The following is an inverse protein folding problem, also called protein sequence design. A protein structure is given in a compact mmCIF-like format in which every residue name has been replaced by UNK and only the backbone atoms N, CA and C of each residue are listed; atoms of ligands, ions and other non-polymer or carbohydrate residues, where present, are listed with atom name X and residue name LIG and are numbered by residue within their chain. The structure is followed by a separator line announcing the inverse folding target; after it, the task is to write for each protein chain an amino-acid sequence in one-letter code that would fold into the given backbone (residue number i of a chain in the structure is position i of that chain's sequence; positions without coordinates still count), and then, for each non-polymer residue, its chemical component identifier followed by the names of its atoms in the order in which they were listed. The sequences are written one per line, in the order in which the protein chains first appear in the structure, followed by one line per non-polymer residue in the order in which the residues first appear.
data_IF_719230047300
#
_entry.id   IF_719230047300
#
_cell.length_a   1.000
_cell.length_b   1.000
_cell.length_c   1.000
_cell.angle_alpha   90.00
_cell.angle_beta   90.00
_cell.angle_gamma   90.00
#
_symmetry.space_group_name_H-M   'P 1'
#
loop_
_entity.id
_entity.type
_entity.pdbx_description
1 polymer ?
#
# COMPACT_ATOMS: atom_id res chain seq x y z
N UNK A 1 49.74 36.04 27.14
CA UNK A 1 48.42 35.50 27.19
C UNK A 1 47.52 35.58 26.38
N UNK A 2 47.54 35.47 24.72
CA UNK A 2 46.87 36.04 23.90
C UNK A 2 46.97 34.83 22.63
N UNK A 3 47.55 33.95 22.45
CA UNK A 3 47.62 33.02 21.80
C UNK A 3 47.06 31.53 22.51
N UNK A 4 46.14 31.60 23.72
CA UNK A 4 45.55 30.00 24.12
C UNK A 4 44.01 30.43 23.67
N UNK A 5 43.54 31.24 23.93
CA UNK A 5 42.23 31.61 23.47
C UNK A 5 41.38 31.62 22.01
N UNK A 6 42.45 31.63 21.30
CA UNK A 6 42.62 31.75 19.95
C UNK A 6 42.58 30.38 18.89
N UNK A 7 43.43 28.94 20.20
CA UNK A 7 43.05 28.02 19.49
C UNK A 7 42.39 26.88 19.99
N UNK A 8 41.48 27.73 21.03
CA UNK A 8 40.14 26.84 21.73
C UNK A 8 39.14 27.18 20.96
N UNK A 9 38.84 28.61 20.31
CA UNK A 9 37.66 29.01 19.37
C UNK A 9 37.93 28.11 17.81
N UNK A 10 39.22 28.08 17.42
CA UNK A 10 39.18 27.44 16.45
C UNK A 10 39.06 25.99 16.76
N UNK A 11 39.29 25.20 17.42
CA UNK A 11 39.05 23.98 17.92
C UNK A 11 37.34 23.41 18.24
N UNK A 12 36.47 24.75 18.64
CA UNK A 12 35.76 24.41 18.37
C UNK A 12 34.56 24.50 17.44
N UNK A 13 34.94 25.40 16.33
CA UNK A 13 34.76 25.36 15.35
C UNK A 13 34.70 24.72 14.28
N UNK A 14 36.41 23.75 14.25
CA UNK A 14 36.12 22.52 13.49
C UNK A 14 35.45 21.16 14.41
N UNK A 15 34.88 21.37 15.72
CA UNK A 15 34.44 20.13 16.06
C UNK A 15 32.50 20.55 15.85
N UNK A 16 32.05 21.66 15.39
CA UNK A 16 30.89 22.47 14.92
C UNK A 16 30.50 21.89 13.62
N UNK A 17 31.37 22.20 13.04
CA UNK A 17 31.56 21.76 11.49
C UNK A 17 31.63 19.61 11.10
N UNK A 18 32.48 19.27 12.33
CA UNK A 18 31.95 17.75 11.75
C UNK A 18 30.87 17.09 12.37
N UNK A 19 29.66 17.87 12.81
CA UNK A 19 28.78 17.05 13.61
C UNK A 19 27.79 17.48 12.49
N UNK A 20 28.21 18.37 11.34
CA UNK A 20 27.20 18.32 10.57
C UNK A 20 26.89 17.24 9.24
N UNK A 21 28.15 16.57 9.58
CA UNK A 21 28.55 15.99 8.19
C UNK A 21 27.75 14.93 8.67
N UNK A 22 27.08 14.12 9.24
CA UNK A 22 26.45 12.80 9.48
C UNK A 22 24.57 13.13 9.00
N UNK A 23 24.86 13.12 8.39
CA UNK A 23 23.26 13.66 7.61
C UNK A 23 23.52 12.32 6.41
N UNK A 24 23.99 11.41 6.91
CA UNK A 24 24.03 10.26 6.07
C UNK A 24 22.05 10.10 5.00
N UNK A 25 23.04 10.33 3.87
CA UNK A 25 22.14 10.34 2.62
C UNK A 25 21.89 9.05 2.62
N UNK A 26 21.42 8.31 2.92
CA UNK A 26 20.50 6.95 3.09
C UNK A 26 19.81 6.90 1.30
N UNK A 27 20.07 6.63 0.70
CA UNK A 27 19.61 6.36 -0.38
C UNK A 27 18.24 5.59 -0.44
N UNK A 28 17.46 6.52 -0.63
CA UNK A 28 15.74 5.46 0.02
C UNK A 28 15.67 4.37 -1.24
N UNK A 29 15.75 3.50 -0.88
CA UNK A 29 15.72 2.29 -1.74
C UNK A 29 14.16 2.03 -2.01
N UNK A 30 14.36 1.22 -2.95
CA UNK A 30 13.31 1.45 -4.17
C UNK A 30 12.22 0.32 -3.75
N UNK A 31 11.57 0.47 -2.74
CA UNK A 31 10.87 -0.52 -2.31
C UNK A 31 9.21 0.06 -1.67
N UNK A 32 8.22 -1.07 -2.03
CA UNK A 32 6.83 -0.71 -2.18
C UNK A 32 6.14 -1.99 -2.04
N UNK A 33 5.01 -1.44 -3.30
CA UNK A 33 4.19 -2.41 -4.00
C UNK A 33 3.58 -1.59 -5.13
N UNK A 34 3.12 -2.31 -5.86
CA UNK A 34 2.99 -1.99 -7.67
C UNK A 34 1.97 -3.26 -7.92
N UNK A 35 1.28 -2.47 -9.08
CA UNK A 35 0.50 -4.06 -9.13
C UNK A 35 -1.09 -3.14 -10.42
N UNK A 36 -1.61 -3.86 -10.29
CA UNK A 36 -2.85 -3.53 -11.39
C UNK A 36 -3.85 -3.72 -10.83
N UNK A 37 -5.67 -2.92 -10.45
CA UNK A 37 -6.99 -3.33 -10.34
C UNK A 37 -7.67 -3.10 -11.12
N UNK A 38 -8.27 -4.42 -11.53
CA UNK A 38 -9.08 -5.03 -12.44
C UNK A 38 -10.52 -5.15 -12.28
N UNK A 39 -11.69 -4.78 -12.76
CA UNK A 39 -13.03 -4.65 -12.71
C UNK A 39 -13.51 -6.23 -13.25
N UNK A 40 -14.10 -7.05 -12.33
CA UNK A 40 -14.87 -8.08 -13.35
C UNK A 40 -16.78 -7.96 -13.12
N UNK A 41 -16.95 -8.01 -14.20
CA UNK A 41 -18.32 -8.03 -14.23
C UNK A 41 -19.65 -8.91 -14.97
N UNK A 42 -20.48 -9.20 -14.93
CA UNK A 42 -21.19 -10.28 -15.39
C UNK A 42 -20.96 -11.80 -15.41
N UNK A 43 -21.40 -12.59 -15.83
CA UNK A 43 -21.20 -13.53 -15.50
C UNK A 43 -19.92 -14.04 -15.90
N UNK A 44 -19.25 -15.20 -14.87
CA UNK A 44 -18.27 -15.94 -15.00
C UNK A 44 -18.06 -17.24 -14.78
N UNK A 45 -19.27 -17.59 -15.27
CA UNK A 45 -19.38 -18.91 -15.39
C UNK A 45 -18.65 -19.80 -16.48
N UNK A 46 -17.88 -20.79 -16.81
CA UNK A 46 -17.40 -21.36 -17.69
C UNK A 46 -18.72 -21.90 -18.57
N UNK A 47 -18.94 -21.31 -19.87
CA UNK A 47 -19.55 -22.17 -20.89
C UNK A 47 -19.12 -22.75 -22.04
N UNK A 48 -19.92 -23.66 -22.76
CA UNK A 48 -19.37 -24.62 -23.81
C UNK A 48 -19.39 -23.18 -24.87
N UNK A 49 -20.97 -22.42 -24.89
CA UNK A 49 -20.84 -22.01 -25.96
C UNK A 49 -19.93 -20.50 -25.96
N UNK A 50 -19.78 -19.68 -24.58
CA UNK A 50 -19.28 -18.51 -24.38
C UNK A 50 -17.29 -18.72 -24.26
N UNK A 51 -16.48 -18.28 -24.28
CA UNK A 51 -15.48 -18.27 -24.26
C UNK A 51 -15.49 -17.14 -22.73
N UNK A 52 -14.51 -18.01 -21.73
CA UNK A 52 -14.29 -17.13 -20.26
C UNK A 52 -13.42 -16.01 -20.68
N UNK A 53 -14.56 -14.83 -20.77
CA UNK A 53 -14.05 -13.42 -20.98
C UNK A 53 -12.92 -12.91 -19.76
N UNK A 54 -12.76 -13.84 -19.02
CA UNK A 54 -12.26 -13.91 -17.55
C UNK A 54 -10.74 -12.86 -17.13
N UNK A 55 -10.60 -11.71 -18.30
CA UNK A 55 -10.04 -11.02 -18.43
C UNK A 55 -10.53 -9.79 -17.49
N UNK A 56 -10.85 -9.30 -16.56
CA UNK A 56 -11.54 -7.89 -15.85
C UNK A 56 -10.61 -6.77 -17.07
N UNK A 57 -11.31 -5.57 -16.73
CA UNK A 57 -11.10 -4.43 -17.62
C UNK A 57 -10.24 -3.55 -16.45
N UNK A 58 -9.27 -2.89 -16.91
CA UNK A 58 -8.15 -1.97 -16.19
C UNK A 58 -9.79 -0.76 -15.41
N UNK A 59 -9.50 -1.03 -14.08
CA UNK A 59 -10.65 -0.15 -13.26
C UNK A 59 -9.38 1.03 -12.49
N UNK A 60 -9.60 2.14 -12.54
CA UNK A 60 -9.37 2.90 -12.34
C UNK A 60 -10.49 3.77 -10.80
N UNK A 61 -9.56 3.15 -9.92
CA UNK A 61 -9.70 3.36 -8.36
C UNK A 61 -9.06 4.14 -7.40
N UNK A 62 -9.48 4.43 -6.41
CA UNK A 62 -8.32 5.02 -5.06
C UNK A 62 -8.25 3.38 -4.41
N UNK A 63 -6.67 3.45 -4.00
CA UNK A 63 -7.15 2.41 -3.47
C UNK A 63 -6.29 3.24 -1.77
N UNK A 64 -6.22 2.27 -0.24
CA UNK A 64 -6.61 2.88 0.94
C UNK A 64 -5.46 1.40 1.44
N UNK A 65 -4.39 2.17 2.11
CA UNK A 65 -3.36 1.15 2.82
C UNK A 65 -3.23 1.31 4.06
N UNK A 66 -3.56 0.29 4.61
CA UNK A 66 -3.71 -0.01 5.83
C UNK A 66 -2.64 -0.26 6.88
N UNK A 67 -2.45 -0.27 7.82
CA UNK A 67 -1.44 -0.76 9.11
C UNK A 67 -2.40 -2.69 8.83
N UNK A 68 -2.06 -4.00 9.00
CA UNK A 68 -2.21 -4.88 9.43
C UNK A 68 -3.57 -5.16 9.86
N UNK A 69 -5.05 -5.02 9.36
CA UNK A 69 -6.02 -5.16 10.20
C UNK A 69 -6.85 -6.67 9.61
N UNK A 70 -7.71 -6.84 10.80
CA UNK A 70 -8.22 -7.84 11.40
C UNK A 70 -9.57 -7.52 10.93
N UNK A 71 -10.51 -9.03 10.78
CA UNK A 71 -12.02 -8.93 10.84
C UNK A 71 -12.52 -8.40 11.87
N UNK A 72 -12.01 -8.18 12.76
CA UNK A 72 -12.55 -8.16 14.53
C UNK A 72 -12.25 -6.24 14.55
N UNK A 73 -11.40 -5.66 13.27
CA UNK A 73 -10.85 -4.45 13.67
C UNK A 73 -12.06 -3.65 12.62
N UNK A 74 -13.13 -4.22 11.76
CA UNK A 74 -13.65 -3.58 10.59
C UNK A 74 -15.34 -3.46 11.23
N UNK A 75 -16.35 -3.45 10.48
CA UNK A 75 -17.12 -3.75 10.02
C UNK A 75 -17.58 -3.85 8.77
N UNK A 76 -18.13 -4.90 8.74
CA UNK A 76 -18.76 -6.21 7.99
C UNK A 76 -19.70 -5.38 7.08
N UNK A 77 -20.27 -5.03 5.61
CA UNK A 77 -21.45 -5.21 5.22
C UNK A 77 -22.48 -6.15 5.06
N UNK A 78 -23.51 -6.53 5.13
CA UNK A 78 -23.93 -7.28 4.76
C UNK A 78 -23.89 -7.83 3.41
N UNK A 79 -24.03 -6.85 2.58
CA UNK A 79 -24.09 -6.75 1.11
C UNK A 79 -22.28 -7.30 0.57
N UNK A 80 -21.79 -8.92 1.07
CA UNK A 80 -20.40 -9.05 0.42
C UNK A 80 -19.56 -8.27 1.07
N UNK A 81 -17.89 -8.41 0.45
CA UNK A 81 -16.80 -8.25 1.09
C UNK A 81 -16.09 -6.81 1.04
N UNK A 82 -17.57 -5.65 1.33
CA UNK A 82 -17.17 -4.14 2.02
C UNK A 82 -17.60 -4.28 3.58
N UNK A 83 -16.49 -2.93 3.87
CA UNK A 83 -16.09 -2.98 5.02
C UNK A 83 -16.23 -1.57 5.51
N UNK A 84 -17.32 -1.03 6.34
CA UNK A 84 -17.19 0.60 6.74
C UNK A 84 -16.64 0.41 8.22
N UNK A 85 -15.33 1.76 8.54
CA UNK A 85 -15.09 1.76 10.04
C UNK A 85 -13.93 0.95 10.03
N UNK A 86 -12.72 1.08 9.20
CA UNK A 86 -11.70 0.58 9.58
C UNK A 86 -10.72 1.17 10.71
N UNK A 87 -10.90 0.60 12.28
CA UNK A 87 -10.01 0.87 12.90
C UNK A 87 -8.66 1.11 13.21
N UNK A 88 -7.91 0.29 11.89
CA UNK A 88 -6.33 0.64 12.12
C UNK A 88 -6.28 1.34 11.32
N UNK A 89 -4.99 2.08 11.39
CA UNK A 89 -4.11 3.40 11.23
C UNK A 89 -4.28 3.28 9.67
N UNK A 90 -4.59 4.19 9.23
CA UNK A 90 -4.16 4.50 7.55
C UNK A 90 -3.55 4.59 7.22
N UNK A 91 -2.37 4.43 6.57
CA UNK A 91 -0.68 4.72 6.26
C UNK A 91 -0.60 5.35 5.14
N UNK A 92 -1.57 4.55 4.15
CA UNK A 92 -1.35 5.99 2.29
C UNK A 92 -2.81 5.52 2.10
N UNK A 93 -3.22 7.30 0.97
CA UNK A 93 -4.02 6.72 0.20
C UNK A 93 -3.24 6.90 -1.29
N UNK A 94 -3.87 6.02 -2.04
CA UNK A 94 -3.48 6.07 -3.72
C UNK A 94 -4.02 6.19 -4.33
N UNK A 95 -4.11 6.91 -6.27
CA UNK A 95 -4.97 6.99 -7.00
C UNK A 95 -4.33 5.76 -8.04
N UNK A 96 -4.69 5.31 -8.35
CA UNK A 96 -4.50 4.05 -9.69
C UNK A 96 -4.36 4.97 -10.67
N UNK A 97 -3.87 4.72 -12.13
CA UNK A 97 -3.93 5.17 -13.42
C UNK A 97 -5.36 4.76 -14.27
N UNK A 98 -5.15 5.50 -15.25
CA UNK A 98 -6.68 4.94 -15.93
C UNK A 98 -6.55 3.77 -16.24
N UNK A 99 -5.66 3.02 -16.59
CA UNK A 99 -5.13 1.23 -16.96
C UNK A 99 -5.28 0.63 -15.63
N UNK A 100 -5.59 1.19 -14.56
CA UNK A 100 -5.67 0.66 -12.55
C UNK A 100 -3.99 0.42 -12.31
N UNK A 101 -3.43 1.16 -13.01
CA UNK A 101 -1.96 0.58 -12.73
C UNK A 101 -1.44 1.68 -11.12
N UNK A 102 -0.96 0.84 -10.17
CA UNK A 102 -0.15 1.48 -8.78
C UNK A 102 0.74 1.13 -9.09
N UNK A 103 1.83 2.27 -8.16
CA UNK A 103 3.05 1.90 -7.78
C UNK A 103 2.97 3.52 -6.65
N UNK A 104 3.66 2.12 -5.40
CA UNK A 104 3.46 3.50 -4.08
C UNK A 104 4.80 2.68 -3.40
N UNK A 105 5.60 3.95 -2.79
CA UNK A 105 6.72 3.38 -2.40
C UNK A 105 5.96 3.35 -0.44
N UNK A 106 6.68 2.16 0.40
CA UNK A 106 5.99 1.89 1.40
C UNK A 106 7.38 1.38 2.43
N UNK A 107 7.61 1.69 3.96
CA UNK A 107 8.58 0.90 4.21
C UNK A 107 8.60 -0.79 4.35
N UNK A 108 9.66 -1.62 4.54
CA UNK A 108 9.09 -2.73 4.82
C UNK A 108 7.91 -3.51 5.94
N UNK A 109 7.11 -4.15 5.60
CA UNK A 109 6.25 -4.83 6.82
C UNK A 109 5.25 -5.27 6.30
N UNK A 110 4.23 -5.49 6.92
CA UNK A 110 2.66 -5.81 6.51
C UNK A 110 1.60 -5.05 6.65
N UNK A 111 1.05 -4.96 5.68
CA UNK A 111 -0.11 -3.89 5.45
C UNK A 111 -1.48 -4.51 4.52
N UNK A 112 -3.19 -4.03 4.74
CA UNK A 112 -3.58 -4.52 4.34
C UNK A 112 -3.93 -3.26 3.48
N UNK A 113 -4.43 -3.64 2.11
CA UNK A 113 -4.55 -3.04 1.06
C UNK A 113 -6.12 -2.98 0.70
N UNK A 114 -6.73 -2.44 0.47
CA UNK A 114 -8.29 -2.07 -0.35
C UNK A 114 -9.08 -1.24 -1.29
N UNK A 115 -9.68 -1.49 -1.81
CA UNK A 115 -9.93 -0.86 -2.76
C UNK A 115 -11.48 0.49 -2.05
N UNK A 116 -11.45 1.43 -2.52
CA UNK A 116 -12.52 2.73 -1.89
C UNK A 116 -13.62 2.69 -3.10
N UNK A 117 -14.26 2.51 -2.53
CA UNK A 117 -15.82 2.49 -3.25
C UNK A 117 -16.69 3.51 -2.71
N UNK A 118 -16.94 4.40 -2.85
CA UNK A 118 -17.86 5.64 -2.68
C UNK A 118 -17.26 5.81 -0.64
N UNK A 119 -18.20 5.56 0.33
CA UNK A 119 -17.96 5.30 1.69
C UNK A 119 -17.30 4.25 2.45
N UNK A 120 -17.39 3.20 1.41
CA UNK A 120 -16.86 1.99 1.98
C UNK A 120 -15.17 1.19 1.37
N UNK A 121 -14.73 0.23 1.75
CA UNK A 121 -13.67 -0.68 1.59
C UNK A 121 -13.91 -1.43 0.92
N UNK A 122 -13.48 -2.00 0.14
CA UNK A 122 -13.72 -3.40 -0.90
C UNK A 122 -12.41 -4.00 -0.78
N UNK A 123 -12.40 -5.64 -0.37
CA UNK A 123 -11.39 -6.39 -0.36
C UNK A 123 -11.84 -8.02 -0.15
N UNK A 124 -11.26 -8.53 -1.01
CA UNK A 124 -12.12 -10.03 -1.09
C UNK A 124 -11.12 -11.28 -0.58
N UNK A 125 -9.45 -10.44 -0.40
CA UNK A 125 -8.70 -11.60 0.30
C UNK A 125 -8.32 -11.58 1.89
N UNK A 126 -8.61 -12.40 2.04
CA UNK A 126 -7.94 -12.47 3.76
C UNK A 126 -7.04 -13.50 4.09
N UNK A 127 -6.19 -13.59 5.02
CA UNK A 127 -5.02 -15.11 5.12
C UNK A 127 -5.24 -15.60 6.15
N UNK A 128 -4.84 -16.78 6.65
CA UNK A 128 -5.28 -17.57 7.90
C UNK A 128 -5.30 -16.86 9.05
N UNK A 129 -4.65 -15.56 9.15
CA UNK A 129 -4.81 -14.94 10.57
C UNK A 129 -5.72 -14.47 10.45
N UNK A 130 -6.84 -14.01 9.59
CA UNK A 130 -8.04 -13.15 9.49
C UNK A 130 -7.69 -11.69 8.99
N UNK A 131 -6.41 -11.18 8.49
CA UNK A 131 -5.98 -10.45 8.06
C UNK A 131 -6.85 -9.92 6.57
N UNK A 132 -6.98 -8.88 6.48
CA UNK A 132 -8.04 -8.02 5.15
C UNK A 132 -7.21 -8.03 4.06
N UNK A 133 -6.76 -8.15 3.06
CA UNK A 133 -6.04 -7.56 1.74
C UNK A 133 -4.53 -7.81 2.23
N UNK A 134 -4.31 -8.87 2.55
CA UNK A 134 -2.56 -8.64 3.28
C UNK A 134 -1.71 -8.65 2.22
N UNK A 135 -0.90 -7.57 2.64
CA UNK A 135 0.27 -7.40 1.43
C UNK A 135 1.79 -7.37 2.28
N UNK A 136 2.72 -8.36 1.80
CA UNK A 136 4.33 -7.77 2.36
C UNK A 136 4.81 -7.06 2.02
N UNK A 137 5.55 -6.11 2.19
CA UNK A 137 6.84 -5.14 1.44
C UNK A 137 7.84 -5.84 1.86
N UNK A 138 8.55 -6.03 1.44
CA UNK A 138 10.09 -6.99 1.45
C UNK A 138 11.43 -5.02 1.20
N UNK A 139 12.27 -5.63 1.90
CA UNK A 139 13.59 -4.99 1.80
C UNK A 139 13.74 -4.45 0.15
N UNK A 140 14.26 -3.33 -0.30
CA UNK A 140 14.76 -3.10 -1.82
C UNK A 140 13.49 -3.97 -2.75
N UNK A 141 12.58 -3.70 -3.33
CA UNK A 141 12.14 -4.62 -3.99
C UNK A 141 10.54 -3.88 -3.82
N UNK A 142 10.11 -4.20 -4.79
CA UNK A 142 8.18 -4.05 -5.38
C UNK A 142 7.96 -5.24 -5.02
N UNK A 143 6.96 -5.34 -4.00
CA UNK A 143 6.11 -6.53 -3.93
C UNK A 143 4.56 -6.06 -4.74
N UNK A 144 4.73 -7.24 -6.01
CA UNK A 144 3.79 -7.11 -6.72
C UNK A 144 2.31 -7.58 -6.54
N UNK A 145 1.19 -6.82 -6.46
CA UNK A 145 -0.12 -7.08 -6.09
C UNK A 145 -0.82 -6.30 -7.07
N UNK A 146 -1.73 -7.42 -8.00
CA UNK A 146 -2.90 -7.38 -8.32
C UNK A 146 -4.38 -7.93 -7.75
N UNK A 147 -5.26 -6.68 -7.76
CA UNK A 147 -6.46 -6.51 -7.22
C UNK A 147 -7.70 -7.11 -8.39
N UNK A 148 -8.56 -7.49 -7.96
CA UNK A 148 -9.73 -8.09 -8.56
C UNK A 148 -11.11 -7.13 -7.37
N UNK A 149 -11.66 -6.08 -8.24
CA UNK A 149 -12.97 -5.68 -7.72
C UNK A 149 -14.31 -6.25 -8.92
N UNK A 150 -14.39 -7.47 -8.11
CA UNK A 150 -15.69 -8.76 -8.31
C UNK A 150 -17.03 -8.50 -8.22
N UNK A 151 -17.28 -7.34 -7.11
CA UNK A 151 -18.51 -7.14 -6.52
C UNK A 151 -20.16 -7.17 -7.97
N UNK A 152 -19.46 -7.10 -9.12
CA UNK A 152 -20.85 -7.06 -9.65
C UNK A 152 -20.75 -8.17 -10.66
N UNK A 153 -19.86 -9.18 -10.62
CA UNK A 153 -19.54 -10.64 -10.99
C UNK A 153 -20.46 -11.83 -10.34
N UNK A 154 -20.67 -12.35 -11.35
CA UNK A 154 -21.64 -13.94 -10.34
C UNK A 154 -20.58 -15.08 -11.08
N UNK A 155 -20.93 -15.73 -10.24
CA UNK A 155 -20.08 -17.06 -10.28
C UNK A 155 -20.92 -18.42 -10.43
#
# INVERSE_FOLDING_TARGET
MKNKKINTMLVLSAVLVGFLGLFSFCPMKKQGIEGQVQQLKGDQMPSPDLPVTGRGRPYACKLAIFEPTKISQTQLLENGPYYQKINSKLVKLVNTDSLGRFKVKLAPGRYSVFIVEGNNYYATIQDGDGTIGPVNVEKHRFTRLDLKMDAGATY
#
